data_IF_245595711498
#
_entry.id   IF_245595711498
#
_cell.length_a   1.000
_cell.length_b   1.000
_cell.length_c   1.000
_cell.angle_alpha   90.00
_cell.angle_beta   90.00
_cell.angle_gamma   90.00
#
_symmetry.space_group_name_H-M   'P 1'
#
loop_
_entity.id
_entity.type
_entity.pdbx_description
1 polymer ?
#
# COMPACT_ATOMS: atom_id res chain seq x y z
N UNK A 1 5.65 -18.50 -10.44
CA UNK A 1 5.53 -17.10 -10.46
C UNK A 1 4.74 -17.35 -8.89
N UNK A 2 4.63 -16.44 -8.00
CA UNK A 2 3.94 -16.15 -6.83
C UNK A 2 4.81 -15.28 -5.59
N UNK A 3 3.30 -14.20 -5.82
CA UNK A 3 3.88 -13.13 -4.71
C UNK A 3 3.68 -13.06 -3.38
N UNK A 4 4.82 -12.93 -2.67
CA UNK A 4 4.92 -12.86 -1.00
C UNK A 4 4.67 -11.34 -1.11
N UNK A 5 3.41 -10.60 -0.40
CA UNK A 5 3.45 -9.33 0.12
C UNK A 5 3.99 -9.12 1.62
N UNK A 6 4.87 -8.00 1.22
CA UNK A 6 5.27 -7.36 2.93
C UNK A 6 4.01 -6.65 3.76
N UNK A 7 3.08 -6.91 4.35
CA UNK A 7 2.45 -6.19 5.37
C UNK A 7 3.35 -5.60 6.61
N UNK A 8 3.00 -4.10 5.86
CA UNK A 8 3.87 -3.14 7.35
C UNK A 8 2.61 -3.08 7.92
N UNK A 9 2.79 -3.52 8.94
CA UNK A 9 1.90 -3.70 10.18
C UNK A 9 2.97 -2.81 11.31
N UNK A 10 2.80 -1.27 11.40
CA UNK A 10 3.07 -0.75 12.72
C UNK A 10 2.47 -1.37 13.83
N UNK A 11 2.58 -2.04 14.72
CA UNK A 11 2.33 -2.12 16.13
C UNK A 11 2.85 -1.42 16.91
N UNK A 12 2.18 -0.72 17.87
CA UNK A 12 3.24 -0.40 18.96
C UNK A 12 3.81 -1.09 19.51
N UNK A 13 5.06 -1.43 19.90
CA UNK A 13 6.25 -2.07 20.55
C UNK A 13 5.81 -1.85 21.69
N UNK A 14 5.65 -3.12 22.49
CA UNK A 14 5.93 -2.84 24.32
C UNK A 14 7.14 -2.90 24.43
N UNK A 15 7.68 -2.07 25.25
CA UNK A 15 8.64 -2.05 25.94
C UNK A 15 8.98 -3.46 26.96
N UNK A 16 10.72 -3.96 26.31
CA UNK A 16 11.17 -4.62 27.22
C UNK A 16 12.61 -5.60 26.27
N UNK A 17 13.68 -4.90 26.17
CA UNK A 17 15.03 -5.74 25.76
C UNK A 17 15.07 -6.59 25.04
N UNK A 18 16.04 -6.44 24.31
CA UNK A 18 16.80 -7.79 23.49
C UNK A 18 17.51 -6.76 21.88
N UNK A 19 19.01 -7.08 22.43
CA UNK A 19 19.77 -6.71 21.39
C UNK A 19 19.73 -5.73 20.22
N UNK A 20 21.21 -5.34 20.25
CA UNK A 20 21.14 -4.05 19.02
C UNK A 20 21.79 -4.87 17.99
N UNK A 21 22.07 -5.74 17.86
CA UNK A 21 22.35 -6.58 15.97
C UNK A 21 21.49 -6.96 15.35
N UNK A 22 20.05 -6.14 15.43
CA UNK A 22 19.29 -6.19 14.16
C UNK A 22 18.81 -5.21 13.36
N UNK A 23 19.68 -4.01 13.52
CA UNK A 23 19.51 -3.03 12.39
C UNK A 23 20.24 -3.14 11.18
N UNK A 24 20.49 -4.48 10.57
CA UNK A 24 20.79 -4.17 9.12
C UNK A 24 20.27 -5.51 8.72
N UNK A 25 18.88 -5.67 8.15
CA UNK A 25 18.52 -7.03 6.86
C UNK A 25 17.11 -7.15 6.86
N UNK A 26 16.40 -5.85 6.29
CA UNK A 26 14.91 -6.56 5.63
C UNK A 26 14.96 -5.44 4.51
N UNK A 27 15.65 -5.15 3.80
CA UNK A 27 14.99 -4.48 2.80
C UNK A 27 14.68 -5.07 1.51
N UNK A 28 13.19 -5.46 1.83
CA UNK A 28 12.67 -6.25 0.74
C UNK A 28 11.85 -5.81 -0.54
N UNK A 29 12.64 -6.39 -1.54
CA UNK A 29 12.34 -5.58 -2.70
C UNK A 29 11.07 -6.13 -3.32
N UNK A 30 9.89 -4.98 -4.14
CA UNK A 30 9.06 -5.19 -4.10
C UNK A 30 8.90 -5.45 -5.73
N UNK A 31 8.60 -6.75 -6.26
CA UNK A 31 8.78 -6.79 -7.43
C UNK A 31 7.16 -6.91 -8.14
N UNK A 32 5.83 -6.41 -7.74
CA UNK A 32 4.82 -6.48 -7.76
C UNK A 32 4.36 -5.43 -8.15
N UNK A 33 3.44 -5.58 -9.52
CA UNK A 33 2.55 -4.65 -10.23
C UNK A 33 1.43 -4.01 -9.17
N UNK A 34 1.29 -4.79 -7.65
CA UNK A 34 0.20 -4.33 -6.62
C UNK A 34 0.68 -3.70 -5.47
N UNK A 35 0.19 -3.09 -4.98
CA UNK A 35 0.08 -2.80 -3.66
C UNK A 35 -1.56 -2.63 -3.02
N UNK A 36 -0.99 -3.69 -1.84
CA UNK A 36 -2.27 -3.90 -1.68
C UNK A 36 -2.67 -3.36 0.04
N UNK A 37 -4.36 -2.72 -0.10
CA UNK A 37 -4.68 -2.13 1.26
C UNK A 37 -6.44 -2.52 0.97
N UNK A 38 -6.63 -2.78 2.28
CA UNK A 38 -8.16 -3.59 2.79
C UNK A 38 -8.97 -2.08 3.96
N UNK A 39 -10.49 -2.29 3.24
CA UNK A 39 -10.87 -1.47 3.84
C UNK A 39 -11.27 -2.37 4.95
N UNK A 40 -11.92 -1.61 6.05
CA UNK A 40 -12.11 -1.82 7.63
C UNK A 40 -13.40 -2.20 7.38
N UNK A 41 -14.27 -2.25 6.43
CA UNK A 41 -15.39 -3.17 6.54
C UNK A 41 -16.05 -2.23 4.96
N UNK A 42 -17.37 -2.16 4.49
CA UNK A 42 -17.89 -2.34 3.07
C UNK A 42 -18.21 -1.03 2.86
N UNK A 43 -18.36 -0.01 3.92
CA UNK A 43 -19.04 1.39 4.12
C UNK A 43 -17.88 1.86 4.63
N UNK A 44 -16.40 1.69 4.46
CA UNK A 44 -15.38 2.56 4.86
C UNK A 44 -15.01 2.86 3.83
N UNK A 45 -14.54 3.97 3.09
CA UNK A 45 -14.26 4.88 1.60
C UNK A 45 -12.44 4.58 2.01
N UNK A 46 -12.41 4.23 0.85
CA UNK A 46 -10.18 4.22 0.69
C UNK A 46 -10.22 5.50 -0.37
N UNK A 47 -8.44 6.05 0.04
CA UNK A 47 -8.18 6.65 -0.62
C UNK A 47 -6.52 6.54 -0.92
N UNK A 48 -5.97 6.04 -2.05
CA UNK A 48 -5.03 6.25 -2.41
C UNK A 48 -4.11 7.19 -3.15
N UNK A 49 -2.75 7.36 -2.41
CA UNK A 49 -2.05 8.70 -2.83
C UNK A 49 -0.60 7.79 -2.95
N UNK A 50 0.14 8.53 -3.88
CA UNK A 50 1.85 8.57 -4.14
C UNK A 50 2.33 10.11 -3.94
N UNK A 51 3.16 9.77 -2.33
CA UNK A 51 3.47 11.09 -1.81
C UNK A 51 2.18 11.82 -0.90
N UNK A 52 2.04 12.95 -1.86
CA UNK A 52 0.51 13.77 -1.19
C UNK A 52 -0.37 14.12 -2.23
N UNK A 53 -0.15 13.38 -3.71
CA UNK A 53 -0.93 13.58 -4.60
C UNK A 53 -1.98 12.29 -4.91
N UNK A 54 -3.21 12.42 -4.59
CA UNK A 54 -4.38 11.38 -4.86
C UNK A 54 -4.30 10.95 -6.08
N UNK A 55 -4.45 9.28 -5.97
CA UNK A 55 -4.56 8.69 -7.29
C UNK A 55 -6.31 8.42 -6.82
N UNK A 56 -6.77 7.63 -6.04
CA UNK A 56 -8.16 6.91 -6.02
C UNK A 56 -8.48 7.95 -4.93
N UNK A 57 -9.87 8.45 -4.60
CA UNK A 57 -10.90 8.54 -3.76
C UNK A 57 -11.90 7.57 -4.05
N UNK A 58 -12.32 6.39 -3.18
CA UNK A 58 -12.83 5.27 -3.22
C UNK A 58 -13.21 4.64 -5.27
N UNK A 59 -13.86 5.31 -5.57
CA UNK A 59 -13.99 4.88 -7.26
C UNK A 59 -13.44 5.91 -8.44
N UNK A 60 -13.26 7.06 -7.52
CA UNK A 60 -12.84 8.43 -8.18
C UNK A 60 -11.49 8.26 -8.95
N UNK A 61 -11.39 8.41 -10.12
CA UNK A 61 -9.62 8.30 -10.79
C UNK A 61 -9.20 9.76 -10.18
N UNK A 62 -8.26 10.30 -9.59
CA UNK A 62 -7.71 11.65 -9.61
C UNK A 62 -6.00 11.89 -10.27
N UNK A 63 -5.95 10.38 -10.80
CA UNK A 63 -4.59 10.55 -11.19
C UNK A 63 -4.77 10.50 -12.77
N UNK A 64 -4.26 11.38 -13.37
CA UNK A 64 -4.19 11.21 -15.07
C UNK A 64 -3.31 9.82 -15.48
N UNK A 65 -2.63 9.25 -14.70
CA UNK A 65 -1.64 7.93 -15.14
C UNK A 65 -2.46 7.26 -15.32
N UNK A 66 -2.76 7.04 -16.86
CA UNK A 66 -3.61 5.39 -17.27
C UNK A 66 -3.05 3.79 -16.66
N UNK A 67 -1.97 4.69 -16.40
CA UNK A 67 -1.27 2.62 -15.64
C UNK A 67 -2.07 2.42 -14.43
N UNK A 68 -3.14 3.29 -13.86
CA UNK A 68 -3.01 2.71 -12.29
C UNK A 68 -4.40 2.68 -12.47
N UNK A 69 -4.74 1.46 -11.75
CA UNK A 69 -6.26 0.95 -11.10
C UNK A 69 -6.56 0.44 -10.30
N UNK A 70 -7.88 0.19 -9.84
CA UNK A 70 -7.88 -0.13 -8.31
C UNK A 70 -8.31 -1.72 -8.55
N UNK A 71 -8.17 -2.58 -7.85
CA UNK A 71 -7.83 -4.08 -8.01
C UNK A 71 -8.87 -4.65 -6.89
N UNK A 72 -9.94 -5.04 -7.11
CA UNK A 72 -11.02 -5.93 -5.69
C UNK A 72 -11.46 -7.31 -6.80
N UNK A 73 -11.32 -8.11 -5.93
CA UNK A 73 -11.20 -9.59 -6.02
C UNK A 73 -12.67 -9.46 -6.39
N UNK A 74 -13.46 -10.50 -6.82
CA UNK A 74 -14.77 -11.04 -6.91
C UNK A 74 -15.02 -11.66 -5.21
N UNK A 75 -15.37 -11.34 -4.54
CA UNK A 75 -16.02 -12.13 -3.06
C UNK A 75 -15.08 -11.04 -1.92
N UNK A 76 -13.86 -10.47 -2.55
CA UNK A 76 -13.55 -9.42 -1.01
C UNK A 76 -13.70 -8.06 -1.43
N UNK A 77 -15.35 -7.75 -1.03
CA UNK A 77 -16.00 -5.99 -0.86
C UNK A 77 -15.02 -5.09 0.07
N UNK A 78 -13.72 -6.08 0.58
CA UNK A 78 -12.98 -5.02 1.39
C UNK A 78 -11.65 -4.82 0.69
N UNK A 79 -11.41 -5.77 -0.50
CA UNK A 79 -10.13 -5.34 -1.24
C UNK A 79 -9.78 -3.94 -2.02
N UNK A 80 -8.96 -3.14 -1.72
CA UNK A 80 -8.92 -1.79 -2.36
C UNK A 80 -7.40 -1.51 -2.40
N UNK A 81 -6.86 -2.65 -3.60
CA UNK A 81 -5.71 -2.91 -3.71
C UNK A 81 -5.48 -1.61 -5.10
N UNK A 82 -4.04 -1.51 -5.13
CA UNK A 82 -3.28 -0.16 -6.41
C UNK A 82 -2.72 -1.31 -6.99
N UNK A 83 -3.17 -1.06 -8.29
CA UNK A 83 -2.21 -2.12 -9.24
C UNK A 83 -1.62 -0.74 -10.12
N UNK A 84 -0.27 -1.00 -10.54
CA UNK A 84 0.41 0.16 -11.35
C UNK A 84 0.61 -0.64 -12.37
N UNK A 85 0.23 -0.35 -13.64
CA UNK A 85 0.85 -1.56 -15.04
C UNK A 85 1.88 -0.98 -15.17
N UNK A 86 3.20 -1.39 -15.84
CA UNK A 86 4.17 -1.24 -16.48
C UNK A 86 5.32 -0.48 -15.71
N UNK A 87 5.44 -0.97 -14.12
CA UNK A 87 6.12 -0.35 -13.27
C UNK A 87 7.73 0.09 -13.88
N UNK A 88 7.88 1.67 -13.55
CA UNK A 88 9.42 1.72 -13.98
C UNK A 88 9.82 2.31 -12.06
N UNK A 89 11.00 2.76 -12.83
CA UNK A 89 12.26 3.07 -11.66
C UNK A 89 11.58 4.33 -11.16
N UNK A 90 11.18 5.02 -11.80
CA UNK A 90 9.70 6.47 -12.01
C UNK A 90 8.86 6.45 -10.66
N UNK A 91 8.46 5.10 -10.73
CA UNK A 91 7.18 5.16 -10.08
C UNK A 91 7.46 4.57 -8.24
N UNK A 92 9.56 4.10 -8.34
CA UNK A 92 9.89 4.18 -6.67
C UNK A 92 9.76 5.67 -5.48
N UNK A 93 9.07 4.69 -4.71
CA UNK A 93 8.64 6.17 -3.45
C UNK A 93 7.52 5.42 -2.49
N UNK A 94 7.13 6.51 -1.65
CA UNK A 94 5.80 6.29 -0.89
C UNK A 94 4.76 6.60 -1.21
N UNK A 95 3.98 5.15 -1.39
CA UNK A 95 2.33 5.41 -1.64
C UNK A 95 1.78 5.05 -0.42
N UNK A 96 0.87 5.78 -0.31
CA UNK A 96 -0.35 5.53 1.46
C UNK A 96 -1.68 5.31 0.69
N UNK A 97 -2.23 4.52 1.78
CA UNK A 97 -3.52 3.66 1.52
C UNK A 97 -3.90 4.73 2.88
N UNK A 98 -4.95 5.61 2.77
CA UNK A 98 -5.57 5.74 4.23
C UNK A 98 -7.06 5.39 3.92
N UNK A 99 -7.94 4.93 4.59
CA UNK A 99 -9.17 4.40 5.32
C UNK A 99 -9.90 4.83 6.42
N UNK A 100 -10.88 6.01 5.86
CA UNK A 100 -11.87 6.35 6.43
C UNK A 100 -12.70 5.50 6.95
N UNK A 101 -13.21 5.63 8.59
CA UNK A 101 -14.37 4.86 9.29
C UNK A 101 -15.03 5.93 10.41
N UNK A 102 -16.28 5.72 10.37
CA UNK A 102 -17.08 6.45 11.38
C UNK A 102 -16.11 6.64 13.01
N UNK A 103 -15.05 6.30 13.16
CA UNK A 103 -14.52 6.05 14.52
C UNK A 103 -12.82 5.86 14.46
N UNK A 104 -12.43 5.13 13.85
CA UNK A 104 -10.80 5.20 13.73
C UNK A 104 -10.14 4.84 12.39
N UNK A 105 -10.12 6.29 11.94
CA UNK A 105 -9.40 6.61 10.20
C UNK A 105 -8.45 5.74 10.58
N UNK A 106 -7.38 5.21 9.68
CA UNK A 106 -6.50 4.34 9.37
C UNK A 106 -5.64 4.83 8.44
N UNK A 107 -4.16 4.61 8.41
CA UNK A 107 -3.67 5.24 7.56
C UNK A 107 -2.78 4.12 7.62
N UNK A 108 -2.13 3.81 6.25
CA UNK A 108 -0.82 2.63 5.99
C UNK A 108 0.56 3.04 4.70
N UNK A 109 0.96 3.33 5.54
CA UNK A 109 2.47 4.07 4.24
C UNK A 109 3.24 2.61 3.96
N UNK A 110 3.13 2.46 2.47
CA UNK A 110 4.12 1.08 1.90
C UNK A 110 4.74 2.47 0.84
N UNK A 111 6.08 1.59 0.99
CA UNK A 111 7.45 2.13 0.35
C UNK A 111 7.41 1.02 -1.02
N UNK A 112 7.20 1.48 -1.88
CA UNK A 112 7.51 0.67 -3.49
C UNK A 112 8.74 0.89 -3.35
N UNK A 113 9.90 -0.35 -3.75
CA UNK A 113 11.25 -0.58 -4.03
C UNK A 113 11.41 -1.14 -5.52
N UNK A 114 11.76 0.16 -6.45
CA UNK A 114 11.93 -0.25 -7.99
C UNK A 114 13.13 -0.76 -8.31
N UNK A 115 13.67 -1.64 -8.65
CA UNK A 115 14.79 -2.13 -9.18
C UNK A 115 15.14 -2.10 -10.75
N UNK A 116 15.81 -1.43 -10.89
CA UNK A 116 15.85 -1.08 -12.60
C UNK A 116 17.30 -2.58 -13.03
N UNK A 117 16.58 -2.09 -13.78
CA UNK A 117 18.20 -3.68 -14.42
C UNK A 117 19.75 -2.86 -14.90
#
# INVERSE_FOLDING_TARGET
>A
MGCRSVTAALEPKTIDNMSEEGRHSKQEVVLCDFITCYLADVTSKGAWLNRSSIIFAGEDKWSVDPRVSIVSSIGSKREYSLQIQNVDITDDGQYTCSVQTQHNPRTVQIYLTVQGT
#
